data_IF_925687198114
#
_entry.id   IF_925687198114
#
_cell.length_a   1.000
_cell.length_b   1.000
_cell.length_c   1.000
_cell.angle_alpha   90.00
_cell.angle_beta   90.00
_cell.angle_gamma   90.00
#
_symmetry.space_group_name_H-M   'P 1'
#
loop_
_entity.id
_entity.type
_entity.pdbx_description
1 polymer ?
#
# COMPACT_ATOMS: atom_id res chain seq x y z
N UNK A 1 13.76 14.27 21.94
CA UNK A 1 14.23 12.68 21.35
C UNK A 1 13.46 12.93 19.66
N UNK A 2 14.32 12.42 18.85
CA UNK A 2 13.66 12.59 17.66
C UNK A 2 12.97 11.34 17.19
N UNK A 3 12.06 10.55 17.93
CA UNK A 3 11.75 9.44 17.49
C UNK A 3 10.73 9.49 17.10
N UNK A 4 9.91 9.49 15.70
CA UNK A 4 8.73 8.81 15.18
C UNK A 4 7.77 7.61 15.99
N UNK A 5 6.80 8.33 16.46
CA UNK A 5 5.85 6.97 16.97
C UNK A 5 4.73 7.34 15.98
N UNK A 6 4.46 5.64 15.35
CA UNK A 6 3.45 5.19 14.38
C UNK A 6 2.64 4.10 15.18
N UNK A 7 1.21 4.63 15.11
CA UNK A 7 0.60 3.53 15.84
C UNK A 7 -0.22 2.46 14.83
N UNK A 8 -0.44 0.82 15.06
CA UNK A 8 -0.70 0.23 14.66
C UNK A 8 -2.48 -0.10 15.48
N UNK A 9 -3.46 0.52 15.13
CA UNK A 9 -4.37 0.52 15.10
C UNK A 9 -5.68 0.64 14.41
N UNK A 10 -6.54 -0.52 14.55
CA UNK A 10 -7.60 -0.96 13.31
C UNK A 10 -8.89 -0.44 13.76
N UNK A 11 -8.56 0.29 14.80
CA UNK A 11 -10.31 0.71 15.62
C UNK A 11 -10.45 2.26 14.89
N UNK A 12 -11.64 3.02 14.88
CA UNK A 12 -12.03 4.26 15.00
C UNK A 12 -12.09 5.18 15.82
N UNK A 13 -11.08 5.60 16.78
CA UNK A 13 -10.59 5.74 18.04
C UNK A 13 -10.30 7.53 17.39
N UNK A 14 -10.88 7.83 17.95
CA UNK A 14 -10.34 9.61 17.17
C UNK A 14 -9.09 10.37 17.88
N UNK A 15 -8.55 10.91 16.95
CA UNK A 15 -7.28 11.73 17.75
C UNK A 15 -6.42 10.94 17.95
N UNK A 16 -6.05 9.45 16.88
CA UNK A 16 -4.08 9.11 17.47
C UNK A 16 -3.33 10.00 17.15
N UNK A 17 -3.22 10.46 15.80
CA UNK A 17 -2.30 11.16 15.31
C UNK A 17 -2.26 12.96 15.86
N UNK A 18 -3.23 13.06 16.81
CA UNK A 18 -3.74 14.72 16.81
C UNK A 18 -2.65 14.67 18.22
N UNK A 19 -2.14 16.11 18.19
CA UNK A 19 -1.04 16.39 19.53
C UNK A 19 -2.31 16.71 21.16
N UNK A 20 -0.56 15.81 21.69
CA UNK A 20 -1.87 15.82 23.00
C UNK A 20 -1.80 16.73 23.49
N UNK A 21 -1.71 18.04 23.56
CA UNK A 21 -1.78 19.74 23.74
C UNK A 21 -3.46 19.49 23.66
N UNK A 22 -3.87 18.82 22.42
CA UNK A 22 -5.32 19.25 21.70
C UNK A 22 -6.15 17.84 22.33
N UNK A 23 -6.26 17.39 22.66
CA UNK A 23 -7.15 15.83 23.33
C UNK A 23 -6.37 15.07 23.02
N UNK A 24 -5.48 14.73 21.84
CA UNK A 24 -4.70 13.15 21.17
C UNK A 24 -4.08 12.47 21.51
N UNK A 25 -3.45 11.29 21.20
CA UNK A 25 -2.95 10.62 21.83
C UNK A 25 -1.25 10.97 21.22
N UNK A 26 -1.05 11.76 20.45
CA UNK A 26 0.48 12.37 20.15
C UNK A 26 1.48 11.32 18.76
N UNK A 27 0.72 10.55 18.23
CA UNK A 27 1.14 9.61 17.40
C UNK A 27 1.48 10.66 16.09
N UNK A 28 2.45 10.25 15.54
CA UNK A 28 3.01 11.37 14.18
C UNK A 28 2.40 10.15 13.12
N UNK A 29 2.13 9.02 12.88
CA UNK A 29 1.29 8.46 11.85
C UNK A 29 0.50 7.55 12.43
N UNK A 30 -0.53 7.12 12.12
CA UNK A 30 -1.18 5.67 11.88
C UNK A 30 -1.41 4.65 10.85
N UNK A 31 -1.44 3.16 11.00
CA UNK A 31 -1.60 2.55 10.04
C UNK A 31 -2.73 2.81 9.49
N UNK A 32 -3.03 2.94 7.65
CA UNK A 32 -4.42 2.66 7.20
C UNK A 32 -4.53 1.54 6.83
N UNK A 33 -5.01 0.27 8.17
CA UNK A 33 -5.37 -0.57 7.52
C UNK A 33 -6.35 -1.26 7.13
N UNK A 34 -7.28 -0.17 6.72
CA UNK A 34 -8.63 -0.36 6.07
C UNK A 34 -8.31 -0.16 4.29
N UNK A 35 -7.31 0.69 4.05
CA UNK A 35 -6.83 1.05 3.01
C UNK A 35 -5.94 -0.32 2.49
N UNK A 36 -4.88 -0.73 2.96
CA UNK A 36 -4.45 -2.34 3.02
C UNK A 36 -5.27 -3.12 2.51
N UNK A 37 -6.17 -3.46 3.23
CA UNK A 37 -7.20 -4.77 3.22
C UNK A 37 -8.08 -4.53 1.94
N UNK A 38 -8.96 -3.12 1.97
CA UNK A 38 -9.84 -3.31 0.83
C UNK A 38 -8.47 -3.51 -0.94
N UNK A 39 -7.78 -2.54 -0.73
CA UNK A 39 -7.18 -2.49 -1.92
C UNK A 39 -6.32 -4.50 -2.51
N UNK A 40 -5.82 -4.55 -1.06
CA UNK A 40 -5.43 -6.31 -1.29
C UNK A 40 -6.88 -7.01 -1.93
N UNK A 41 -8.28 -6.61 -1.41
CA UNK A 41 -9.24 -7.15 -1.73
C UNK A 41 -9.58 -7.18 -3.28
N UNK A 42 -9.16 -5.90 -3.61
CA UNK A 42 -9.42 -5.49 -5.20
C UNK A 42 -8.58 -6.19 -6.05
N UNK A 43 -7.36 -6.71 -5.19
CA UNK A 43 -6.58 -6.70 -6.16
C UNK A 43 -6.19 -8.24 -6.84
N UNK A 44 -7.13 -9.30 -5.52
CA UNK A 44 -7.15 -10.51 -5.40
C UNK A 44 -8.82 -10.86 -6.63
N UNK A 45 -9.32 -10.16 -6.54
CA UNK A 45 -10.90 -9.99 -7.50
C UNK A 45 -10.73 -10.17 -8.93
N UNK A 46 -11.12 -11.31 -9.37
CA UNK A 46 -11.03 -11.55 -10.83
C UNK A 46 -11.19 -10.22 -11.84
N UNK A 47 -10.24 -10.06 -12.87
CA UNK A 47 -10.51 -8.81 -13.15
C UNK A 47 -11.68 -8.21 -13.94
N UNK A 48 -12.97 -9.35 -13.93
CA UNK A 48 -14.01 -8.92 -14.75
C UNK A 48 -15.03 -8.22 -13.96
N UNK A 49 -14.89 -8.37 -12.27
CA UNK A 49 -15.64 -8.49 -11.72
C UNK A 49 -14.99 -7.38 -10.56
N UNK A 50 -14.07 -6.60 -10.99
CA UNK A 50 -13.28 -5.71 -10.55
C UNK A 50 -14.31 -4.44 -10.34
N UNK A 51 -15.19 -3.89 -11.68
CA UNK A 51 -15.89 -2.54 -11.55
C UNK A 51 -16.93 -2.55 -10.79
N UNK A 52 -17.47 -4.04 -10.27
CA UNK A 52 -18.19 -3.71 -9.14
C UNK A 52 -18.00 -3.67 -7.80
N UNK A 53 -16.57 -3.79 -7.25
CA UNK A 53 -15.80 -3.84 -6.41
C UNK A 53 -14.86 -2.66 -6.62
N UNK A 54 -15.15 -1.56 -6.98
CA UNK A 54 -14.06 -0.19 -7.46
C UNK A 54 -14.18 0.90 -5.90
N UNK A 55 -15.59 0.81 -5.48
CA UNK A 55 -15.50 1.39 -4.12
C UNK A 55 -14.36 0.73 -3.18
N UNK A 56 -13.86 -0.28 -3.18
CA UNK A 56 -12.98 -1.18 -2.20
C UNK A 56 -11.30 0.20 -2.55
N UNK A 57 -10.99 1.01 -3.94
CA UNK A 57 -10.03 1.56 -4.25
C UNK A 57 -10.24 2.77 -3.56
N UNK A 58 -11.81 3.59 -3.49
CA UNK A 58 -11.96 5.12 -3.41
C UNK A 58 -12.66 4.94 -1.85
N UNK A 59 -12.79 3.86 -1.23
CA UNK A 59 -13.53 4.35 0.20
C UNK A 59 -12.66 4.82 1.42
N UNK A 60 -11.07 4.52 1.42
CA UNK A 60 -10.57 5.27 2.21
C UNK A 60 -10.15 6.62 1.80
N UNK A 61 -10.50 7.33 0.96
CA UNK A 61 -10.95 8.85 1.01
C UNK A 61 -11.73 9.57 1.55
N UNK A 62 -12.83 8.81 2.10
CA UNK A 62 -13.79 8.99 3.07
C UNK A 62 -13.49 9.42 3.97
N UNK A 63 -12.51 8.71 4.93
CA UNK A 63 -12.22 8.95 6.26
C UNK A 63 -10.64 9.48 5.98
N UNK A 64 -9.87 9.53 5.08
CA UNK A 64 -8.18 9.35 4.88
C UNK A 64 -8.19 10.84 5.72
N UNK A 65 -8.83 11.80 5.76
CA UNK A 65 -8.32 13.10 6.54
C UNK A 65 -8.68 13.51 7.96
N UNK A 66 -8.85 12.39 8.66
CA UNK A 66 -9.19 12.09 9.79
C UNK A 66 -7.47 11.79 10.70
N UNK A 67 -7.48 11.48 9.81
CA UNK A 67 -5.59 11.08 10.71
C UNK A 67 -4.86 11.44 9.51
N UNK A 68 -3.55 11.37 10.45
CA UNK A 68 -1.78 10.71 9.46
C UNK A 68 -2.22 9.87 9.39
N UNK A 69 -2.45 9.38 7.89
CA UNK A 69 -2.43 8.14 7.69
C UNK A 69 -1.02 7.56 7.06
N UNK A 70 -0.16 6.15 7.30
CA UNK A 70 0.73 5.41 6.21
C UNK A 70 0.21 4.38 5.54
N UNK A 71 0.35 4.61 5.01
CA UNK A 71 0.13 2.80 3.91
C UNK A 71 0.92 1.91 3.93
N UNK A 72 0.11 0.75 4.90
CA UNK A 72 1.04 -0.56 5.21
C UNK A 72 1.24 -1.37 3.89
N UNK A 73 1.94 -1.93 3.82
CA UNK A 73 2.66 -3.55 3.73
C UNK A 73 3.44 -4.22 4.64
N UNK A 74 3.03 -4.02 5.58
CA UNK A 74 3.85 -4.73 6.99
C UNK A 74 4.74 -6.67 6.89
N UNK A 75 5.17 -6.78 7.57
CA UNK A 75 4.92 -8.39 7.79
C UNK A 75 3.80 -8.86 8.01
N UNK A 76 2.68 -8.58 8.15
CA UNK A 76 1.40 -8.97 9.03
C UNK A 76 0.74 -9.50 7.86
N UNK A 77 1.15 -9.05 6.60
CA UNK A 77 0.51 -9.24 5.22
C UNK A 77 1.55 -9.97 4.43
N UNK A 78 1.81 -10.43 5.36
CA UNK A 78 3.19 -11.87 4.57
C UNK A 78 3.51 -12.75 5.49
N UNK A 79 2.70 -13.58 6.36
CA UNK A 79 3.17 -14.19 7.24
C UNK A 79 1.73 -15.10 7.44
N UNK A 80 1.96 -16.00 8.56
CA UNK A 80 0.86 -16.44 8.70
C UNK A 80 0.13 -17.57 7.96
N UNK A 81 0.07 -17.70 6.99
CA UNK A 81 -1.10 -18.39 5.73
C UNK A 81 -1.92 -17.82 5.09
N UNK A 82 -1.08 -16.11 4.90
CA UNK A 82 -1.38 -15.07 4.31
C UNK A 82 -1.17 -15.08 3.19
N UNK A 83 -0.02 -15.24 2.08
CA UNK A 83 0.84 -15.69 1.61
C UNK A 83 1.24 -14.25 1.30
N UNK A 84 1.88 -13.81 -0.01
CA UNK A 84 3.05 -12.95 -0.49
C UNK A 84 2.05 -11.69 -0.78
N UNK A 85 2.46 -10.50 -0.69
CA UNK A 85 1.75 -9.48 -1.81
C UNK A 85 1.39 -9.87 -3.29
N UNK A 86 2.77 -10.59 -4.00
CA UNK A 86 2.57 -10.84 -5.13
C UNK A 86 1.90 -11.92 -5.59
N UNK A 87 1.90 -12.79 -4.56
CA UNK A 87 1.05 -14.30 -4.38
C UNK A 87 -0.78 -13.94 -4.36
N UNK A 88 -0.74 -12.71 -3.69
CA UNK A 88 -2.61 -11.99 -3.46
C UNK A 88 -2.93 -11.28 -4.77
N UNK A 89 -1.95 -11.40 -5.30
CA UNK A 89 -2.73 -10.71 -7.33
C UNK A 89 -3.20 -11.90 -7.96
N UNK A 90 -4.28 -11.56 -8.63
CA UNK A 90 -5.43 -12.53 -9.03
C UNK A 90 -4.49 -13.26 -10.32
N UNK A 91 -4.65 -14.19 -10.83
CA UNK A 91 -4.37 -14.69 -11.74
C UNK A 91 -2.62 -16.09 -11.95
N UNK A 92 -2.51 -16.31 -12.97
CA UNK A 92 -1.20 -17.24 -12.57
C UNK A 92 -0.03 -16.75 -12.36
N UNK A 93 0.91 -17.28 -12.50
CA UNK A 93 2.54 -16.63 -11.93
C UNK A 93 2.63 -15.47 -12.85
N UNK A 94 2.75 -15.36 -13.96
CA UNK A 94 3.02 -14.43 -15.07
C UNK A 94 1.68 -13.25 -15.07
N UNK A 95 0.97 -13.34 -14.57
CA UNK A 95 -0.86 -12.41 -14.66
C UNK A 95 -0.35 -11.62 -13.24
N UNK A 96 0.62 -12.05 -12.81
CA UNK A 96 0.63 -11.35 -10.88
C UNK A 96 1.62 -10.07 -11.09
N UNK A 97 2.91 -10.03 -12.25
CA UNK A 97 3.43 -9.20 -11.84
C UNK A 97 3.06 -7.60 -12.82
N UNK A 98 2.22 -8.09 -13.53
CA UNK A 98 1.33 -6.62 -14.27
C UNK A 98 0.33 -5.70 -13.02
N UNK A 99 -0.66 -7.08 -12.63
CA UNK A 99 -1.36 -6.61 -11.65
C UNK A 99 -0.36 -6.06 -9.98
N UNK A 100 0.75 -6.28 -10.06
CA UNK A 100 1.80 -5.91 -8.60
C UNK A 100 1.98 -4.58 -8.97
N UNK A 101 2.20 -4.31 -10.54
CA UNK A 101 2.72 -3.00 -11.00
C UNK A 101 1.59 -1.91 -10.50
N UNK A 102 0.79 -2.45 -10.67
CA UNK A 102 -0.41 -1.88 -10.92
C UNK A 102 -0.69 -1.11 -9.60
N UNK A 103 -0.78 -2.07 -8.51
CA UNK A 103 -1.08 -1.81 -7.01
C UNK A 103 0.19 -1.19 -6.83
N UNK A 104 1.56 -0.84 -6.87
CA UNK A 104 2.37 -0.33 -6.61
C UNK A 104 2.00 1.06 -6.81
N UNK A 105 2.03 1.13 -8.57
CA UNK A 105 1.28 2.23 -8.17
C UNK A 105 0.06 3.19 -8.48
N UNK A 106 -0.39 2.80 -7.97
CA UNK A 106 -2.00 3.16 -7.04
C UNK A 106 -1.06 3.12 -5.74
N UNK A 107 -0.68 3.01 -5.12
CA UNK A 107 -0.08 2.86 -3.64
C UNK A 107 0.84 4.02 -3.75
N UNK A 108 1.30 4.37 -4.63
CA UNK A 108 2.18 5.85 -4.69
C UNK A 108 1.91 6.57 -5.06
N UNK A 109 0.87 7.02 -5.94
CA UNK A 109 -0.02 7.91 -6.28
C UNK A 109 -1.21 7.96 -4.82
N UNK A 110 -1.48 7.03 -3.68
CA UNK A 110 -2.26 7.31 -3.29
C UNK A 110 -2.05 8.32 -1.89
N UNK A 111 -2.55 9.23 -1.38
CA UNK A 111 -1.81 10.15 -0.74
C UNK A 111 -1.21 9.23 0.42
N UNK A 112 -0.91 9.83 1.72
CA UNK A 112 0.06 9.35 3.06
C UNK A 112 1.50 8.98 2.34
N UNK A 113 2.25 8.40 3.45
CA UNK A 113 3.80 8.13 3.51
C UNK A 113 3.32 6.46 3.50
N UNK A 114 4.32 5.68 2.73
CA UNK A 114 4.55 4.37 2.79
C UNK A 114 5.27 3.50 3.17
N UNK A 115 4.84 2.56 3.52
CA UNK A 115 5.39 0.78 4.32
C UNK A 115 5.42 0.21 3.29
N UNK A 116 6.80 -0.71 2.77
CA UNK A 116 6.92 -1.27 2.45
C UNK A 116 7.45 -2.97 2.87
N UNK A 117 7.19 -3.60 3.26
CA UNK A 117 8.19 -5.07 4.26
C UNK A 117 9.10 -5.26 3.23
N UNK A 118 10.41 -5.62 3.68
CA UNK A 118 11.45 -6.39 3.08
C UNK A 118 11.04 -7.45 2.21
N UNK A 119 11.65 -7.70 0.80
CA UNK A 119 10.96 -9.35 -0.06
C UNK A 119 9.82 -9.22 -1.05
N UNK A 120 8.95 -8.17 -0.52
CA UNK A 120 8.06 -7.53 -1.38
C UNK A 120 8.41 -7.08 -2.92
N UNK A 121 9.67 -6.01 -2.71
CA UNK A 121 9.88 -5.22 -3.61
C UNK A 121 10.70 -6.10 -5.13
N UNK A 122 11.21 -7.66 -4.32
CA UNK A 122 11.54 -8.65 -5.14
C UNK A 122 10.56 -9.50 -5.49
N UNK A 123 9.15 -9.37 -5.54
CA UNK A 123 7.69 -10.48 -5.70
C UNK A 123 8.23 -11.31 -5.07
N UNK A 124 8.72 -11.47 -3.38
CA UNK A 124 9.14 -12.78 -3.33
C UNK A 124 8.05 -13.85 -3.18
N UNK A 125 7.98 -15.17 -3.20
CA UNK A 125 6.91 -15.97 -3.14
C UNK A 125 6.96 -16.69 -1.56
N UNK A 126 7.77 -16.94 -0.91
CA UNK A 126 7.71 -17.71 0.25
C UNK A 126 7.28 -16.30 1.20
N UNK A 127 6.35 -16.75 2.30
CA UNK A 127 6.17 -15.82 3.35
C UNK A 127 7.64 -15.38 3.98
N UNK A 128 7.44 -14.44 4.82
CA UNK A 128 8.54 -14.21 5.68
C UNK A 128 8.89 -14.83 6.89
N UNK A 129 9.98 -15.36 6.75
CA UNK A 129 10.58 -16.14 8.10
C UNK A 129 11.80 -15.52 8.63
N UNK A 130 11.64 -14.94 9.87
CA UNK A 130 12.77 -13.89 10.85
C UNK A 130 14.23 -15.27 10.81
N UNK A 131 14.02 -16.19 10.62
CA UNK A 131 15.39 -17.38 10.33
C UNK A 131 15.87 -17.70 9.50
N UNK A 132 15.13 -17.04 8.20
CA UNK A 132 15.48 -17.37 6.90
C UNK A 132 16.20 -15.88 5.93
N UNK A 133 16.91 -16.22 5.40
CA UNK A 133 17.33 -15.21 4.09
C UNK A 133 16.31 -15.03 2.98
N UNK A 134 16.03 -13.86 2.53
CA UNK A 134 15.54 -13.73 1.36
C UNK A 134 15.63 -14.34 0.25
N UNK A 135 14.51 -14.64 -0.07
CA UNK A 135 14.88 -15.46 -1.76
C UNK A 135 15.68 -14.85 -2.66
N UNK A 136 16.79 -14.17 -2.15
CA UNK A 136 17.83 -13.42 -3.73
C UNK A 136 17.67 -14.18 -4.81
N UNK A 137 17.42 -15.76 -4.81
CA UNK A 137 17.89 -16.05 -6.34
C UNK A 137 16.59 -16.08 -7.19
N UNK A 138 15.55 -15.24 -6.24
CA UNK A 138 14.82 -15.50 -7.66
C UNK A 138 14.93 -13.92 -8.53
N UNK A 139 16.20 -13.11 -8.10
CA UNK A 139 16.16 -12.54 -8.95
C UNK A 139 17.35 -12.66 -10.47
N UNK A 140 17.87 -14.07 -10.49
CA UNK A 140 18.02 -14.67 -11.12
C UNK A 140 17.17 -15.00 -12.38
N UNK A 141 15.75 -14.68 -12.11
CA UNK A 141 14.70 -14.87 -13.30
C UNK A 141 14.34 -13.52 -13.87
N UNK A 142 13.95 -13.31 -14.65
CA UNK A 142 14.25 -12.03 -15.51
C UNK A 142 13.01 -11.31 -15.36
N UNK A 143 11.61 -12.08 -14.74
CA UNK A 143 10.23 -11.43 -14.58
C UNK A 143 10.41 -10.63 -13.12
N UNK A 144 11.63 -11.34 -12.17
CA UNK A 144 11.94 -11.05 -10.93
C UNK A 144 12.60 -9.65 -10.78
N UNK A 145 13.64 -9.96 -11.71
CA UNK A 145 14.51 -8.66 -11.81
C UNK A 145 13.92 -7.65 -12.45
N UNK A 146 13.27 -7.80 -13.65
CA UNK A 146 12.55 -6.74 -14.16
C UNK A 146 11.05 -6.01 -12.91
N UNK A 147 10.73 -6.49 -12.03
CA UNK A 147 9.85 -5.99 -11.00
C UNK A 147 10.16 -5.29 -9.85
N UNK A 148 11.81 -5.56 -9.54
CA UNK A 148 13.26 -4.97 -8.67
C UNK A 148 13.27 -3.51 -9.40
N UNK A 149 13.30 -3.45 -10.74
CA UNK A 149 13.86 -2.59 -11.62
C UNK A 149 12.16 -1.83 -11.82
N UNK A 150 11.49 -2.44 -11.63
CA UNK A 150 9.98 -1.53 -11.71
C UNK A 150 10.24 -0.68 -10.07
N UNK A 151 10.27 -1.23 -9.45
CA UNK A 151 10.10 -0.94 -8.09
C UNK A 151 10.76 0.65 -8.02
N UNK A 152 12.32 -0.04 -8.20
CA UNK A 152 13.72 0.93 -7.96
C UNK A 152 12.77 2.68 -8.78
N UNK A 153 12.60 2.31 -10.13
CA UNK A 153 12.12 3.53 -10.73
C UNK A 153 11.06 4.18 -10.09
N UNK A 154 9.32 3.60 -9.63
CA UNK A 154 8.43 3.97 -9.06
C UNK A 154 9.14 4.90 -7.89
N UNK A 155 9.96 4.33 -7.08
CA UNK A 155 10.84 4.79 -5.59
C UNK A 155 11.22 6.49 -5.65
N UNK A 156 12.20 6.06 -7.02
CA UNK A 156 12.68 7.56 -7.82
C UNK A 156 11.50 8.15 -7.93
N UNK A 157 10.56 7.85 -8.89
CA UNK A 157 9.47 8.75 -9.11
C UNK A 157 9.21 9.94 -8.40
N UNK A 158 8.60 9.28 -7.21
CA UNK A 158 7.89 9.21 -6.34
C UNK A 158 8.86 10.36 -5.63
N UNK A 159 9.93 9.95 -5.31
CA UNK A 159 10.92 11.23 -4.40
C UNK A 159 11.24 12.44 -5.04
N UNK A 160 11.24 12.02 -6.44
CA UNK A 160 11.52 13.21 -7.19
C UNK A 160 10.12 14.57 -7.80
N UNK A 161 9.39 13.73 -7.62
CA UNK A 161 8.17 14.15 -7.81
C UNK A 161 7.43 14.80 -6.58
N UNK A 162 7.59 15.81 -6.20
CA UNK A 162 6.62 16.44 -4.49
C UNK A 162 5.23 16.16 -4.94
N UNK A 163 4.89 16.73 -5.71
CA UNK A 163 3.37 16.08 -6.07
C UNK A 163 2.70 15.16 -5.70
N UNK A 164 3.52 13.95 -5.11
CA UNK A 164 2.60 12.64 -4.87
C UNK A 164 2.98 12.75 -2.53
N UNK A 165 3.45 14.15 -2.16
CA UNK A 165 3.98 13.48 -1.14
C UNK A 165 4.04 14.88 -0.44
N UNK A 166 4.18 15.67 -0.78
CA UNK A 166 4.30 17.33 -0.19
C UNK A 166 2.94 17.57 1.02
N UNK A 167 1.63 17.23 -0.01
CA UNK A 167 0.12 17.73 0.34
C UNK A 167 -0.75 16.22 0.81
N UNK A 168 0.10 15.59 1.20
CA UNK A 168 -0.47 14.10 1.82
C UNK A 168 -1.27 14.22 2.47
N UNK A 169 -1.80 15.13 3.93
CA UNK A 169 -2.82 15.31 4.64
C UNK A 169 -3.47 16.59 4.58
N UNK A 170 -3.42 17.54 3.01
CA UNK A 170 -4.58 18.45 2.71
C UNK A 170 -5.55 17.97 2.29
N UNK A 171 -6.98 18.32 2.06
CA UNK A 171 -7.34 17.91 0.98
C UNK A 171 -7.50 18.37 -0.30
N UNK A 172 -6.49 19.47 -0.36
CA UNK A 172 -6.20 20.21 -1.70
C UNK A 172 -5.04 19.32 -2.10
N UNK A 173 -4.14 18.71 -1.80
CA UNK A 173 -3.26 17.84 -2.39
C UNK A 173 -3.83 16.44 -3.04
N UNK A 174 -5.20 15.89 -2.89
CA UNK A 174 -6.02 14.53 -4.22
C UNK A 174 -7.01 15.18 -4.68
N UNK A 175 -7.65 14.73 -5.28
CA UNK A 175 -8.84 14.97 -6.46
C UNK A 175 -8.96 13.92 -7.55
N UNK A 176 -9.83 13.05 -7.02
CA UNK A 176 -10.71 12.40 -8.14
C UNK A 176 -10.78 12.79 -9.54
N UNK A 177 -10.31 12.65 -10.64
CA UNK A 177 -10.61 12.91 -12.25
C UNK A 177 -11.95 12.29 -12.37
N UNK A 178 -11.94 10.94 -12.02
CA UNK A 178 -13.18 10.13 -12.67
C UNK A 178 -13.64 8.75 -11.66
N UNK A 179 -14.68 8.96 -10.97
CA UNK A 179 -14.70 8.01 -9.37
C UNK A 179 -15.89 7.72 -9.52
N UNK A 180 -16.63 7.02 -10.92
CA UNK A 180 -17.85 6.27 -11.64
C UNK A 180 -18.04 5.07 -11.47
N UNK A 181 -18.32 4.11 -11.15
CA UNK A 181 -18.32 2.92 -11.29
C UNK A 181 -18.81 2.15 -12.95
N UNK A 182 -19.13 2.83 -13.69
CA UNK A 182 -19.16 2.51 -15.46
C UNK A 182 -18.13 1.41 -15.83
N UNK A 183 -16.97 0.93 -14.98
CA UNK A 183 -15.66 0.45 -15.34
C UNK A 183 -14.82 0.97 -16.71
N UNK A 184 -14.92 2.15 -17.32
CA UNK A 184 -14.50 3.11 -18.45
C UNK A 184 -13.10 3.52 -17.54
N UNK A 185 -12.02 3.43 -17.43
CA UNK A 185 -10.96 3.29 -16.96
C UNK A 185 -9.85 3.24 -18.11
#
# INVERSE_FOLDING_TARGET
PDAMLIAEDSTNYPGVTKPVSEGGLGFDYKWDLGWMHDTLCYFQTEPRLRPEHYHELTFSMQYYYQERYLLPLSHDEVVHGKATILQKMYGAYEDKFPQGRAFYLYMMAHPGKKLNFMGNEIGQLREWDEKREQDWCLLDFPIHNAFLRFMREINILYLNTPALYQEDYSPSGFQWLKSDQDGSC
#
